data_IF_857705721873
#
_entry.id   IF_857705721873
#
_cell.length_a   1.000
_cell.length_b   1.000
_cell.length_c   1.000
_cell.angle_alpha   90.00
_cell.angle_beta   90.00
_cell.angle_gamma   90.00
#
_symmetry.space_group_name_H-M   'P 1'
#
loop_
_entity.id
_entity.type
_entity.pdbx_description
1 polymer ?
#
# COMPACT_ATOMS: atom_id res chain seq x y z
N UNK A 1 26.72 -98.42 -43.28
CA UNK A 1 26.65 -97.73 -41.87
C UNK A 1 27.74 -96.73 -41.63
N UNK A 2 27.55 -95.80 -41.77
CA UNK A 2 28.54 -94.38 -40.61
C UNK A 2 27.37 -93.68 -40.44
N UNK A 3 28.04 -92.90 -38.82
CA UNK A 3 27.34 -92.16 -38.11
C UNK A 3 27.87 -90.79 -38.28
N UNK A 4 27.37 -89.84 -39.41
CA UNK A 4 27.82 -88.64 -38.76
C UNK A 4 27.67 -87.25 -37.92
N UNK A 5 28.08 -87.02 -36.59
CA UNK A 5 27.92 -86.32 -35.98
C UNK A 5 28.25 -84.82 -36.16
N UNK A 6 26.69 -84.06 -36.22
CA UNK A 6 26.83 -83.25 -37.12
C UNK A 6 26.97 -81.92 -35.27
N UNK A 7 27.90 -81.51 -35.10
CA UNK A 7 28.22 -80.14 -34.22
C UNK A 7 27.77 -79.48 -34.17
N UNK A 8 26.27 -78.84 -33.50
CA UNK A 8 26.25 -77.09 -33.35
C UNK A 8 27.39 -76.32 -32.48
N UNK A 9 28.07 -75.26 -32.93
CA UNK A 9 28.31 -73.90 -32.58
C UNK A 9 27.09 -73.13 -31.82
N UNK A 10 27.39 -72.84 -31.01
CA UNK A 10 26.06 -71.97 -30.25
C UNK A 10 27.11 -70.29 -30.11
N UNK A 11 27.10 -69.56 -31.16
CA UNK A 11 27.61 -68.53 -31.01
C UNK A 11 26.73 -67.64 -30.15
N UNK A 12 27.18 -67.00 -28.80
CA UNK A 12 26.52 -65.98 -27.76
C UNK A 12 26.52 -64.81 -28.24
N UNK A 13 26.07 -63.95 -28.76
CA UNK A 13 25.96 -62.32 -29.02
C UNK A 13 26.05 -62.04 -27.82
N UNK A 14 26.79 -61.21 -26.89
CA UNK A 14 26.76 -60.57 -25.75
C UNK A 14 26.24 -59.00 -26.59
N UNK A 15 25.17 -58.67 -26.46
CA UNK A 15 24.46 -57.21 -26.44
C UNK A 15 25.13 -56.76 -24.74
N UNK A 16 26.11 -55.69 -24.97
CA UNK A 16 26.14 -54.64 -24.11
C UNK A 16 25.62 -53.63 -24.06
N UNK A 17 24.26 -53.04 -23.41
CA UNK A 17 23.65 -52.37 -23.24
C UNK A 17 23.93 -51.22 -22.62
N UNK A 18 24.53 -50.26 -23.09
CA UNK A 18 24.86 -48.85 -22.68
C UNK A 18 23.59 -48.66 -21.98
N UNK A 19 23.30 -48.41 -21.34
CA UNK A 19 22.51 -47.47 -19.89
C UNK A 19 23.06 -46.00 -19.43
N UNK A 20 22.83 -45.33 -20.48
CA UNK A 20 22.82 -44.01 -20.85
C UNK A 20 22.09 -43.39 -19.48
N UNK A 21 22.26 -43.51 -18.29
CA UNK A 21 21.81 -42.90 -17.20
C UNK A 21 22.12 -41.66 -17.40
N UNK A 22 20.49 -40.50 -17.99
CA UNK A 22 21.08 -38.97 -17.37
C UNK A 22 20.49 -38.57 -16.43
N UNK A 23 21.83 -38.34 -15.69
CA UNK A 23 21.54 -37.34 -14.38
C UNK A 23 20.27 -36.68 -14.38
N UNK A 24 19.14 -37.10 -14.08
CA UNK A 24 18.32 -35.62 -13.71
C UNK A 24 18.96 -34.84 -12.68
N UNK A 25 19.55 -33.48 -12.96
CA UNK A 25 19.90 -32.86 -12.58
C UNK A 25 18.52 -32.02 -11.63
N UNK A 26 18.11 -32.55 -10.33
CA UNK A 26 16.99 -31.73 -9.57
C UNK A 26 17.46 -30.36 -9.72
N UNK A 27 16.77 -29.55 -10.12
CA UNK A 27 16.56 -28.22 -9.99
C UNK A 27 16.71 -27.57 -8.39
N UNK A 28 17.53 -27.17 -8.35
CA UNK A 28 18.45 -26.31 -6.86
C UNK A 28 17.18 -25.41 -6.79
N UNK A 29 16.60 -25.39 -6.05
CA UNK A 29 15.45 -24.52 -5.92
C UNK A 29 16.39 -23.65 -5.32
N UNK A 30 16.75 -22.21 -6.08
CA UNK A 30 18.01 -21.34 -5.32
C UNK A 30 16.76 -20.04 -4.62
N UNK A 31 17.73 -20.48 -3.91
CA UNK A 31 16.87 -19.68 -2.39
C UNK A 31 16.99 -17.71 -3.61
N UNK A 32 15.73 -17.46 -3.14
CA UNK A 32 15.74 -16.02 -4.04
C UNK A 32 16.59 -14.86 -3.03
N UNK A 33 17.45 -13.96 -3.56
CA UNK A 33 17.99 -13.26 -3.24
C UNK A 33 17.08 -12.19 -3.00
N UNK A 34 17.57 -11.17 -1.47
CA UNK A 34 16.52 -10.55 -0.88
C UNK A 34 17.20 -8.95 -0.54
N UNK A 35 16.50 -7.96 -1.25
CA UNK A 35 17.22 -6.59 -0.97
C UNK A 35 15.27 -5.95 -0.66
N UNK A 36 16.66 -4.15 0.05
CA UNK A 36 15.43 -3.54 0.77
C UNK A 36 15.59 -2.24 -0.18
N UNK A 37 13.95 -0.98 0.10
CA UNK A 37 13.48 -0.05 -1.16
C UNK A 37 12.97 0.58 -0.05
N UNK A 38 13.05 1.96 0.01
CA UNK A 38 12.30 2.50 0.40
C UNK A 38 11.16 3.52 -0.10
N UNK A 39 10.01 3.73 0.22
CA UNK A 39 8.90 4.82 -0.73
C UNK A 39 8.94 5.45 0.52
N UNK A 40 9.11 6.78 -0.22
CA UNK A 40 9.11 8.61 0.57
C UNK A 40 8.35 9.03 -0.20
N UNK A 41 7.49 9.64 0.58
CA UNK A 41 6.00 10.01 0.50
C UNK A 41 6.77 11.49 0.44
N UNK A 42 5.82 12.44 -0.57
CA UNK A 42 6.20 14.20 -0.24
C UNK A 42 4.79 14.79 -0.82
N UNK A 43 4.20 15.63 0.65
CA UNK A 43 3.46 15.56 0.14
C UNK A 43 3.18 17.23 0.36
N UNK A 44 2.41 17.49 -1.03
CA UNK A 44 2.13 18.80 -1.57
C UNK A 44 0.78 19.36 -2.11
N UNK A 45 0.95 20.50 -2.11
CA UNK A 45 -0.16 21.29 -2.39
C UNK A 45 -0.21 22.05 -4.05
N UNK A 46 -0.12 21.70 -4.91
CA UNK A 46 -0.51 21.62 -6.01
C UNK A 46 1.79 21.96 -6.48
N UNK A 47 2.49 22.64 -6.25
CA UNK A 47 4.13 22.97 -6.57
C UNK A 47 4.48 23.27 -5.35
N UNK A 48 3.99 22.90 -3.92
CA UNK A 48 3.95 23.45 -2.69
C UNK A 48 4.01 22.37 -2.11
N UNK A 49 5.43 22.43 -0.80
CA UNK A 49 5.31 20.98 0.21
C UNK A 49 4.63 21.89 1.09
N UNK A 50 3.77 20.73 1.89
CA UNK A 50 2.72 21.08 2.96
C UNK A 50 3.39 21.38 3.74
N UNK A 51 3.64 22.31 4.79
CA UNK A 51 3.97 22.86 6.04
C UNK A 51 2.69 22.89 6.83
N UNK A 52 2.45 22.31 7.90
CA UNK A 52 1.75 22.31 9.09
C UNK A 52 1.93 23.44 10.37
N UNK A 53 0.87 23.98 10.49
CA UNK A 53 1.14 25.47 11.58
C UNK A 53 -0.09 24.90 12.78
N UNK A 54 0.45 24.94 13.96
CA UNK A 54 -0.50 24.67 15.51
C UNK A 54 -2.02 25.43 15.28
N UNK A 55 -1.68 26.42 14.93
CA UNK A 55 -2.97 27.26 14.69
C UNK A 55 -3.15 27.92 13.36
N UNK A 56 -4.47 28.89 13.11
CA UNK A 56 -4.21 29.49 11.69
C UNK A 56 -3.13 30.70 11.74
N UNK A 57 -2.98 31.67 12.28
CA UNK A 57 -1.70 32.33 12.33
C UNK A 57 -0.35 31.58 12.06
N UNK A 58 -0.10 30.65 12.35
CA UNK A 58 1.50 29.96 12.50
C UNK A 58 1.42 28.99 11.16
N UNK A 59 0.25 28.58 10.48
CA UNK A 59 -0.04 27.42 9.55
C UNK A 59 0.23 28.47 8.03
N UNK A 60 0.59 27.74 6.98
CA UNK A 60 1.00 28.38 5.88
C UNK A 60 -0.32 28.66 4.58
N UNK A 61 -0.69 29.39 4.29
CA UNK A 61 -1.54 29.30 3.35
C UNK A 61 -1.19 28.91 1.96
N UNK A 62 -2.59 27.98 1.40
CA UNK A 62 -2.33 27.46 0.26
C UNK A 62 -3.90 27.67 -0.39
N UNK A 63 -3.54 27.78 -1.47
CA UNK A 63 -4.91 27.81 -2.60
C UNK A 63 -5.59 26.51 -3.12
N UNK A 64 -6.81 26.28 -2.96
CA UNK A 64 -7.25 25.15 -3.42
C UNK A 64 -8.35 25.26 -4.50
N UNK A 65 -9.22 25.31 -5.22
CA UNK A 65 -10.56 25.52 -6.06
C UNK A 65 -10.53 26.63 -5.42
N UNK A 66 -9.92 27.68 -5.63
CA UNK A 66 -10.36 29.39 -4.94
C UNK A 66 -10.82 29.21 -3.86
N UNK A 67 -10.01 28.71 -2.85
CA UNK A 67 -10.33 28.59 -1.68
C UNK A 67 -8.81 28.86 -0.91
N UNK A 68 -8.80 29.18 0.21
CA UNK A 68 -7.28 29.15 1.13
C UNK A 68 -7.41 27.94 1.99
N UNK A 69 -6.34 27.36 2.15
CA UNK A 69 -6.28 26.24 3.32
C UNK A 69 -5.43 26.36 3.98
N UNK A 70 -5.20 26.02 5.11
CA UNK A 70 -4.34 26.20 6.24
C UNK A 70 -4.26 24.46 7.14
N UNK A 71 -3.31 23.90 7.08
CA UNK A 71 -3.58 22.55 7.86
C UNK A 71 -2.36 22.77 9.10
N UNK A 72 -3.33 21.80 10.21
CA UNK A 72 -2.67 21.51 11.25
C UNK A 72 -2.18 20.02 11.56
N UNK A 73 -2.84 19.17 11.02
CA UNK A 73 -2.24 18.02 10.83
C UNK A 73 -3.17 17.27 9.70
N UNK A 74 -2.04 16.44 9.07
CA UNK A 74 -2.39 15.35 7.99
C UNK A 74 -1.79 14.21 7.76
N UNK A 75 -2.74 13.32 7.88
CA UNK A 75 -2.58 11.95 8.08
C UNK A 75 -3.31 11.02 7.13
N UNK A 76 -3.11 9.80 6.52
CA UNK A 76 -3.44 9.00 6.11
C UNK A 76 -2.92 7.86 5.90
N UNK A 77 -3.52 6.51 5.83
CA UNK A 77 -3.36 5.06 5.73
C UNK A 77 -2.84 4.34 4.58
N UNK A 78 -1.67 3.78 4.19
CA UNK A 78 -1.26 3.32 3.25
C UNK A 78 -0.98 1.76 3.33
N UNK A 79 -1.60 1.01 2.70
CA UNK A 79 -1.26 -0.86 2.83
C UNK A 79 -1.77 -1.58 1.78
N UNK A 80 -1.27 -2.98 1.75
CA UNK A 80 -1.66 -3.47 0.72
C UNK A 80 -0.68 -3.44 -0.57
N UNK A 81 0.93 -2.85 -0.07
CA UNK A 81 1.76 -3.20 -1.03
C UNK A 81 2.32 -3.70 -2.23
N UNK A 82 2.20 -3.55 -3.36
CA UNK A 82 2.65 -4.66 -3.95
C UNK A 82 3.25 -4.45 -5.24
N UNK A 83 4.34 -4.82 -5.50
CA UNK A 83 5.42 -4.28 -6.57
C UNK A 83 5.51 -5.21 -7.40
N UNK A 84 5.02 -4.75 -8.91
CA UNK A 84 4.82 -5.22 -10.37
C UNK A 84 6.77 -5.64 -11.16
N UNK A 85 6.34 -6.61 -11.61
CA UNK A 85 7.93 -7.24 -12.26
C UNK A 85 8.08 -6.61 -13.32
N UNK A 86 8.92 -6.34 -14.30
CA UNK A 86 9.45 -6.39 -15.74
C UNK A 86 8.47 -7.16 -16.49
N UNK A 87 8.19 -8.51 -16.45
CA UNK A 87 8.05 -9.57 -16.69
C UNK A 87 6.37 -9.67 -16.30
N UNK A 88 5.96 -8.61 -15.58
CA UNK A 88 4.54 -8.86 -15.13
C UNK A 88 4.14 -9.61 -13.95
N UNK A 89 4.73 -10.40 -13.53
CA UNK A 89 4.58 -11.12 -12.21
C UNK A 89 4.83 -10.21 -11.07
N UNK A 90 3.71 -10.34 -10.34
CA UNK A 90 3.81 -9.31 -8.90
C UNK A 90 3.73 -10.23 -7.51
N UNK A 91 4.78 -9.62 -6.79
CA UNK A 91 5.22 -9.28 -5.37
C UNK A 91 4.65 -9.19 -4.87
N UNK A 92 3.94 -9.49 -3.57
CA UNK A 92 3.50 -8.56 -2.49
C UNK A 92 3.74 -8.52 -1.17
N UNK A 93 3.74 -7.30 -0.24
CA UNK A 93 4.06 -7.35 0.93
C UNK A 93 3.29 -7.25 1.94
N UNK A 94 3.60 -7.95 2.65
CA UNK A 94 3.24 -8.36 3.90
C UNK A 94 1.34 -8.01 3.98
N UNK A 95 0.75 -8.09 2.54
CA UNK A 95 -0.77 -7.76 2.32
C UNK A 95 -1.87 -8.13 2.90
N UNK A 96 -1.91 -9.09 3.80
CA UNK A 96 -2.90 -10.34 4.69
C UNK A 96 -2.55 -9.71 6.44
N UNK A 97 -1.59 -8.36 6.48
CA UNK A 97 -1.23 -8.10 8.12
C UNK A 97 -1.20 -6.93 7.97
N UNK A 98 -1.68 -6.03 9.12
CA UNK A 98 -1.32 -4.40 9.38
C UNK A 98 -0.54 -4.20 10.28
N UNK A 99 0.12 -5.33 10.92
CA UNK A 99 0.72 -4.76 11.70
C UNK A 99 2.54 -4.79 10.95
N UNK A 100 2.63 -5.41 9.87
CA UNK A 100 3.67 -5.40 9.18
C UNK A 100 3.68 -4.33 7.75
N UNK A 101 2.34 -4.64 7.10
CA UNK A 101 1.53 -4.35 5.92
C UNK A 101 0.87 -2.83 5.61
N UNK A 102 0.85 -2.41 6.60
CA UNK A 102 0.19 -0.93 6.97
C UNK A 102 0.55 -0.08 7.63
N UNK A 103 0.37 1.52 6.68
CA UNK A 103 1.47 2.19 7.57
C UNK A 103 0.59 3.50 7.91
N UNK A 104 0.71 4.39 8.55
CA UNK A 104 -0.03 5.93 8.87
C UNK A 104 1.24 6.86 8.39
N UNK A 105 1.11 7.33 7.40
CA UNK A 105 1.73 8.58 7.34
C UNK A 105 1.59 9.80 8.11
N UNK A 106 2.26 10.72 8.60
CA UNK A 106 1.96 11.53 9.63
C UNK A 106 2.91 12.77 9.29
N UNK A 107 2.00 13.84 8.16
CA UNK A 107 3.25 15.06 8.54
C UNK A 107 3.73 15.66 9.60
N UNK A 108 3.61 15.27 10.31
CA UNK A 108 4.01 16.16 11.60
C UNK A 108 5.68 15.77 12.07
N UNK A 109 5.19 13.94 11.24
CA UNK A 109 6.65 13.22 11.51
C UNK A 109 7.46 12.65 10.02
N UNK A 110 7.70 13.36 10.13
CA UNK A 110 8.97 13.18 8.57
C UNK A 110 9.56 11.44 8.34
N UNK A 111 9.30 11.14 9.37
CA UNK A 111 9.91 9.94 9.35
C UNK A 111 8.61 8.19 9.03
N UNK A 112 7.86 8.72 9.51
CA UNK A 112 6.22 8.29 8.93
C UNK A 112 6.24 8.03 7.61
N UNK A 113 6.80 9.05 7.00
CA UNK A 113 6.64 8.88 5.39
C UNK A 113 7.74 8.35 4.65
N UNK A 114 8.44 7.61 4.97
CA UNK A 114 9.59 6.65 5.06
C UNK A 114 9.34 5.06 4.74
N UNK A 115 8.79 4.62 3.80
CA UNK A 115 8.18 3.63 4.11
C UNK A 115 9.13 2.62 3.76
N UNK A 116 10.10 1.84 4.65
CA UNK A 116 11.42 0.82 4.67
C UNK A 116 10.53 -0.65 4.03
N UNK A 117 10.80 -1.01 3.14
CA UNK A 117 10.20 -2.53 2.91
C UNK A 117 11.47 -3.13 2.60
N UNK A 118 11.88 -4.21 3.53
CA UNK A 118 12.61 -4.87 4.07
C UNK A 118 12.14 -6.45 3.16
N UNK A 119 13.40 -7.20 3.10
CA UNK A 119 12.90 -8.71 2.50
C UNK A 119 12.36 -8.89 1.25
N UNK A 120 12.94 -7.85 0.44
CA UNK A 120 11.59 -7.94 -0.90
C UNK A 120 12.82 -8.93 -1.95
N UNK A 121 12.14 -9.57 -2.66
CA UNK A 121 12.77 -10.43 -3.89
C UNK A 121 13.78 -9.41 -4.52
N UNK A 122 14.80 -9.77 -4.51
CA UNK A 122 15.50 -8.89 -6.03
C UNK A 122 15.20 -8.82 -7.40
N UNK A 123 15.30 -8.07 -7.95
CA UNK A 123 14.66 -7.80 -9.63
C UNK A 123 14.55 -6.37 -10.00
N UNK A 124 13.44 -6.21 -10.96
CA UNK A 124 13.60 -4.89 -11.86
C UNK A 124 12.02 -4.82 -11.63
N UNK A 125 11.51 -3.78 -11.18
CA UNK A 125 10.21 -3.54 -11.12
C UNK A 125 9.32 -2.31 -11.70
N UNK A 126 8.42 -2.60 -12.76
CA UNK A 126 7.78 -1.39 -13.97
C UNK A 126 7.24 -0.35 -12.73
N UNK A 127 6.32 -0.75 -11.93
CA UNK A 127 5.29 -0.43 -11.28
C UNK A 127 4.98 -0.71 -9.48
N UNK A 128 4.35 -0.04 -8.93
CA UNK A 128 3.66 0.17 -7.58
C UNK A 128 2.95 0.12 -7.59
N UNK A 129 2.01 -0.71 -6.81
CA UNK A 129 0.66 -0.87 -6.64
C UNK A 129 0.63 -0.84 -4.96
N UNK A 130 -0.64 0.02 -4.34
CA UNK A 130 -1.16 0.24 -2.80
C UNK A 130 -2.27 0.35 -2.39
N UNK A 131 -3.17 0.51 -1.53
CA UNK A 131 -4.20 0.73 -1.37
C UNK A 131 -4.20 1.53 -0.29
N UNK A 132 -4.87 3.26 -0.60
CA UNK A 132 -5.34 4.45 0.01
C UNK A 132 -6.16 4.03 1.07
N UNK A 133 -5.81 3.33 2.05
CA UNK A 133 -6.64 3.20 3.10
C UNK A 133 -6.72 1.81 3.24
N UNK A 134 -7.89 0.73 4.37
CA UNK A 134 -7.30 -0.72 4.34
C UNK A 134 -8.81 -1.33 3.68
N UNK A 135 -8.50 -2.21 3.12
CA UNK A 135 -9.49 -3.07 2.57
C UNK A 135 -10.24 -3.95 3.04
N UNK A 136 -11.78 -4.04 2.63
CA UNK A 136 -13.07 -4.04 4.21
C UNK A 136 -12.66 -5.16 4.92
N UNK A 137 -12.20 -6.50 3.86
CA UNK A 137 -11.56 -7.21 4.80
C UNK A 137 -10.68 -7.36 6.15
N UNK A 138 -10.04 -6.53 5.97
CA UNK A 138 -8.89 -6.60 7.40
C UNK A 138 -9.45 -5.00 8.02
N UNK A 139 -10.17 -3.83 7.48
CA UNK A 139 -10.36 -2.90 8.15
C UNK A 139 -11.71 -3.33 9.36
N UNK A 140 -12.36 -4.16 8.95
CA UNK A 140 -13.78 -4.08 10.22
C UNK A 140 -12.84 -5.75 11.53
N UNK A 141 -11.91 -6.53 11.02
CA UNK A 141 -11.68 -7.05 11.99
C UNK A 141 -11.55 -6.30 13.53
N UNK A 142 -11.39 -7.19 14.59
CA UNK A 142 -11.28 -6.82 15.52
C UNK A 142 -9.72 -6.42 16.05
N UNK A 143 -9.46 -5.26 16.83
CA UNK A 143 -7.81 -4.54 17.08
C UNK A 143 -7.01 -5.50 17.56
N UNK A 144 -7.53 -6.21 18.22
CA UNK A 144 -6.04 -7.01 18.84
C UNK A 144 -5.85 -8.20 17.48
N UNK A 145 -6.44 -8.50 16.39
CA UNK A 145 -5.62 -9.04 14.94
C UNK A 145 -4.50 -8.10 14.79
N UNK A 146 -4.37 -7.24 14.70
CA UNK A 146 -3.19 -6.00 14.58
C UNK A 146 -2.84 -5.39 15.58
N UNK A 147 -2.35 -5.76 17.18
CA UNK A 147 -2.33 -4.78 17.84
C UNK A 147 -1.22 -4.18 18.10
N UNK A 148 -0.03 -3.96 16.76
CA UNK A 148 1.27 -3.08 16.87
C UNK A 148 -0.02 -1.93 15.71
N UNK A 149 -0.37 -2.34 14.79
CA UNK A 149 -0.76 -1.41 14.25
C UNK A 149 -1.92 -0.44 14.59
N UNK A 150 -3.00 -1.04 15.51
CA UNK A 150 -3.86 -0.79 16.28
C UNK A 150 -3.56 0.04 17.07
N UNK A 151 -2.05 0.38 17.52
CA UNK A 151 -1.80 0.93 19.02
C UNK A 151 -1.04 2.29 18.06
N UNK A 152 -0.51 2.07 16.70
CA UNK A 152 -0.15 3.44 16.09
C UNK A 152 -1.40 3.61 15.51
N UNK A 153 -2.21 3.72 14.81
CA UNK A 153 -3.22 3.93 13.71
C UNK A 153 -4.84 4.05 15.00
N UNK A 154 -4.39 3.65 16.03
CA UNK A 154 -5.50 3.74 16.87
C UNK A 154 -6.05 4.63 17.82
N UNK A 155 -6.99 4.84 18.17
CA UNK A 155 -7.38 6.04 19.41
C UNK A 155 -6.44 7.00 20.27
N UNK A 156 -5.58 6.37 20.18
CA UNK A 156 -4.81 6.83 21.56
C UNK A 156 -3.64 7.53 20.93
N UNK A 157 -2.38 6.98 19.81
CA UNK A 157 -1.79 7.82 19.53
C UNK A 157 -1.69 7.83 17.82
N UNK A 158 -2.53 7.80 17.20
CA UNK A 158 -3.04 8.85 15.77
C UNK A 158 -4.10 9.24 15.70
N UNK A 159 -5.45 8.90 16.62
CA UNK A 159 -6.11 9.01 16.12
C UNK A 159 -6.90 8.58 14.89
N UNK A 160 -6.22 7.46 14.31
CA UNK A 160 -6.74 6.65 13.06
C UNK A 160 -8.29 5.80 12.85
N UNK A 161 -8.16 5.44 14.43
CA UNK A 161 -9.40 4.54 14.12
C UNK A 161 -10.51 5.17 14.78
N UNK A 162 -12.04 4.95 14.19
CA UNK A 162 -12.76 5.44 14.63
C UNK A 162 -14.00 5.18 15.82
N UNK A 163 -14.34 6.32 16.76
CA UNK A 163 -14.55 6.34 17.91
C UNK A 163 -15.98 5.28 18.22
N UNK A 164 -16.58 5.51 17.18
CA UNK A 164 -17.81 5.04 17.44
C UNK A 164 -18.36 3.72 16.62
N UNK A 165 -17.30 3.33 16.03
CA UNK A 165 -17.36 1.96 14.92
C UNK A 165 -16.33 1.51 15.15
N UNK A 166 -16.23 0.51 14.06
CA UNK A 166 -15.27 -0.47 13.92
C UNK A 166 -14.81 0.51 12.64
N UNK A 167 -13.28 -0.06 12.40
CA UNK A 167 -12.44 0.57 11.33
C UNK A 167 -11.78 1.58 11.44
N UNK A 168 -10.92 2.47 10.33
CA UNK A 168 -9.96 2.91 10.49
C UNK A 168 -10.44 4.29 9.51
N UNK A 169 -10.55 5.48 10.29
CA UNK A 169 -10.20 6.69 8.91
C UNK A 169 -8.57 6.33 7.96
N UNK A 170 -9.04 6.56 7.03
CA UNK A 170 -8.45 6.31 5.71
C UNK A 170 -7.29 7.78 5.25
N UNK A 171 -7.83 9.06 5.97
CA UNK A 171 -7.75 10.42 5.90
C UNK A 171 -7.92 10.87 7.04
N UNK A 172 -7.09 12.22 7.51
CA UNK A 172 -7.49 12.94 8.83
C UNK A 172 -6.51 14.03 8.23
N UNK A 173 -7.38 15.27 8.05
CA UNK A 173 -7.07 16.61 7.75
C UNK A 173 -7.49 17.50 8.29
N UNK A 174 -7.23 18.18 9.28
CA UNK A 174 -7.24 19.10 9.94
C UNK A 174 -6.60 20.40 9.86
N UNK A 175 -7.51 21.45 10.23
CA UNK A 175 -6.74 22.84 10.16
C UNK A 175 -7.51 23.80 9.70
N UNK A 176 -7.53 25.06 9.29
CA UNK A 176 -8.71 25.87 8.74
C UNK A 176 -8.49 26.59 7.33
N UNK A 177 -9.59 27.02 6.94
CA UNK A 177 -10.33 27.48 5.15
C UNK A 177 -10.87 28.93 5.69
N UNK A 178 -10.76 29.12 4.27
CA UNK A 178 -11.48 30.93 3.98
C UNK A 178 -10.81 31.65 4.76
N UNK A 179 -10.60 32.83 4.88
CA UNK A 179 -10.12 33.91 4.88
C UNK A 179 -10.89 34.23 6.28
N UNK A 180 -11.40 33.81 6.88
CA UNK A 180 -11.57 34.37 8.51
C UNK A 180 -11.85 32.84 9.82
N UNK A 181 -10.39 31.86 8.90
CA UNK A 181 -10.00 30.66 9.32
C UNK A 181 -11.15 29.89 9.92
N UNK A 182 -11.92 29.63 9.22
CA UNK A 182 -12.95 28.61 9.70
C UNK A 182 -12.66 27.54 9.64
N UNK A 183 -13.28 26.14 10.84
CA UNK A 183 -12.43 25.09 11.12
C UNK A 183 -12.60 24.25 9.93
N UNK A 184 -10.98 23.24 9.32
CA UNK A 184 -11.26 22.44 8.16
C UNK A 184 -11.11 21.10 8.89
N UNK A 185 -12.04 19.84 8.91
CA UNK A 185 -11.83 18.72 9.04
C UNK A 185 -12.45 18.05 8.19
N UNK A 186 -11.54 16.80 7.46
CA UNK A 186 -12.03 15.85 6.75
C UNK A 186 -11.37 14.57 6.70
N UNK A 187 -12.35 13.68 7.11
CA UNK A 187 -11.69 12.29 7.74
C UNK A 187 -12.67 11.61 6.41
N UNK A 188 -12.05 10.60 5.93
CA UNK A 188 -12.48 9.54 4.99
C UNK A 188 -12.73 8.11 5.92
N UNK A 189 -13.20 7.38 5.16
CA UNK A 189 -13.10 5.86 5.08
C UNK A 189 -13.87 5.38 4.94
N UNK A 190 -14.20 3.96 5.08
CA UNK A 190 -15.14 2.97 4.55
C UNK A 190 -16.13 3.24 5.24
N UNK A 191 -17.54 3.20 5.23
CA UNK A 191 -18.74 3.40 6.02
C UNK A 191 -19.57 2.05 6.81
N UNK A 192 -19.80 2.02 8.07
CA UNK A 192 -20.66 0.98 8.03
C UNK A 192 -22.33 1.83 7.93
N UNK A 193 -23.11 0.59 7.69
CA UNK A 193 -24.54 0.89 6.62
C UNK A 193 -25.16 0.48 7.99
N UNK A 194 -24.99 -0.37 8.84
CA UNK A 194 -26.50 -0.38 10.25
C UNK A 194 -24.73 -0.82 11.17
N UNK A 195 -24.96 -0.37 12.35
CA UNK A 195 -23.88 -0.76 13.72
C UNK A 195 -24.31 -1.90 14.20
N UNK A 196 -25.46 -2.25 14.00
CA UNK A 196 -26.05 -3.51 15.40
C UNK A 196 -25.21 -4.66 14.21
N UNK A 197 -25.29 -4.74 13.03
CA UNK A 197 -25.12 -5.90 12.46
C UNK A 197 -24.15 -5.79 11.71
N UNK A 198 -23.11 -4.50 11.73
CA UNK A 198 -21.75 -4.38 11.69
C UNK A 198 -21.97 -4.42 9.72
N UNK A 199 -23.09 -4.11 9.71
CA UNK A 199 -22.77 -4.30 7.75
C UNK A 199 -22.08 -3.26 7.03
N UNK A 200 -21.62 -3.38 5.79
CA UNK A 200 -20.38 -2.52 5.74
C UNK A 200 -21.28 -1.68 4.23
N UNK A 201 -21.14 -0.66 4.26
CA UNK A 201 -21.82 0.74 3.40
C UNK A 201 -20.80 0.44 2.39
N UNK A 202 -20.12 2.33 2.20
CA UNK A 202 -19.20 2.28 0.98
C UNK A 202 -18.14 1.91 1.22
N UNK A 203 -17.30 1.31 0.30
CA UNK A 203 -16.17 0.92 0.59
C UNK A 203 -15.19 2.19 0.26
N UNK A 204 -14.24 2.96 1.03
CA UNK A 204 -13.59 4.16 0.76
C UNK A 204 -12.35 3.64 -0.27
N UNK A 205 -12.04 2.23 0.62
CA UNK A 205 -10.48 1.50 0.04
C UNK A 205 -10.36 1.82 -1.43
N UNK A 206 -9.18 2.45 -2.06
CA UNK A 206 -8.67 2.52 -3.32
C UNK A 206 -7.14 2.16 -3.61
N UNK A 207 -7.08 1.53 -4.98
CA UNK A 207 -6.27 1.19 -5.17
C UNK A 207 -5.44 2.01 -6.17
N UNK A 208 -4.32 2.87 -6.07
CA UNK A 208 -3.45 3.56 -6.15
C UNK A 208 -2.53 2.63 -7.39
N UNK A 209 -2.50 2.85 -8.35
CA UNK A 209 -1.09 1.84 -9.47
C UNK A 209 -0.24 3.28 -9.75
N UNK A 210 1.04 3.48 -9.75
CA UNK A 210 2.20 4.24 -9.75
C UNK A 210 3.19 3.28 -11.09
N UNK A 211 2.92 3.68 -12.45
CA UNK A 211 3.76 3.29 -13.42
C UNK A 211 5.13 4.07 -13.16
N UNK A 212 6.11 3.79 -12.97
CA UNK A 212 7.46 4.06 -12.53
C UNK A 212 7.97 4.82 -13.73
N UNK A 213 8.87 5.78 -13.88
CA UNK A 213 9.27 6.47 -15.23
C UNK A 213 10.69 5.57 -15.51
N UNK A 214 11.24 5.19 -14.40
CA UNK A 214 12.53 3.99 -14.67
C UNK A 214 12.41 3.06 -13.80
N UNK A 215 12.49 1.71 -14.14
CA UNK A 215 12.29 0.68 -13.49
C UNK A 215 13.08 0.74 -12.14
N UNK A 216 12.70 0.17 -10.63
CA UNK A 216 13.32 0.00 -9.56
C UNK A 216 13.87 -0.94 -9.59
N UNK A 217 14.95 -0.95 -9.08
CA UNK A 217 16.33 -2.16 -9.16
C UNK A 217 16.30 -2.48 -7.98
N UNK A 218 15.55 -3.31 -7.20
CA UNK A 218 15.74 -3.93 -5.78
C UNK A 218 16.87 -5.22 -5.70
N UNK A 219 18.11 -4.95 -5.51
CA UNK A 219 19.31 -5.32 -5.03
C UNK A 219 20.16 -5.26 -4.00
N UNK A 220 21.47 -5.42 -3.80
CA UNK A 220 22.17 -5.36 -2.32
C UNK A 220 22.53 -4.08 -1.95
N UNK A 221 22.14 -2.93 -2.81
CA UNK A 221 22.01 -1.60 -2.54
C UNK A 221 20.41 -1.44 -2.29
N UNK A 222 20.24 -0.54 -0.84
CA UNK A 222 19.24 0.41 -0.85
C UNK A 222 18.67 1.45 -2.04
N UNK A 223 17.35 0.71 -2.40
CA UNK A 223 17.16 1.83 -3.27
C UNK A 223 15.80 2.91 -2.78
N UNK A 224 15.75 4.16 -3.37
CA UNK A 224 14.89 4.83 -3.21
C UNK A 224 13.60 5.30 -4.26
N UNK A 225 12.02 5.12 -4.15
CA UNK A 225 11.35 5.51 -4.68
C UNK A 225 10.60 7.02 -4.27
N UNK A 226 10.68 7.90 -4.65
CA UNK A 226 10.04 9.41 -4.22
C UNK A 226 8.43 9.46 -5.07
N UNK A 227 7.54 9.24 -3.93
CA UNK A 227 6.12 9.43 -4.15
C UNK A 227 5.62 10.97 -3.83
N UNK A 228 5.33 11.83 -4.93
CA UNK A 228 4.51 13.19 -4.96
C UNK A 228 2.86 12.42 -4.23
N UNK A 229 2.48 12.72 -3.21
CA UNK A 229 1.18 13.21 -2.79
C UNK A 229 0.51 14.34 -2.78
N UNK A 230 -0.20 14.81 -4.48
CA UNK A 230 -0.89 16.36 -4.26
C UNK A 230 -2.31 16.68 -3.40
N UNK A 231 -2.23 16.96 -2.72
CA UNK A 231 -3.56 16.95 -1.74
C UNK A 231 -4.31 18.56 -2.56
N UNK A 232 -4.05 19.24 -4.02
CA UNK A 232 -4.66 20.41 -4.28
C UNK A 232 -5.34 19.03 -5.09
N UNK A 233 -5.24 18.11 -5.45
CA UNK A 233 -6.42 16.90 -6.44
C UNK A 233 -7.33 16.30 -5.37
N UNK A 234 -7.39 16.52 -3.82
CA UNK A 234 -8.62 16.24 -3.01
C UNK A 234 -9.68 17.27 -3.33
N UNK A 235 -9.58 19.24 -3.35
CA UNK A 235 -10.47 19.65 -3.39
C UNK A 235 -10.48 20.11 -5.03
N UNK A 236 -9.44 19.77 -5.93
CA UNK A 236 -9.69 20.10 -7.25
C UNK A 236 -9.21 19.56 -8.15
N UNK A 237 -9.79 17.84 -8.02
CA UNK A 237 -9.30 16.96 -8.80
C UNK A 237 -10.48 17.14 -10.02
N UNK A 238 -10.99 16.04 -10.63
CA UNK A 238 -11.90 15.68 -11.81
C UNK A 238 -13.36 16.38 -11.26
N UNK A 239 -13.49 15.89 -10.10
CA UNK A 239 -14.68 16.68 -9.45
C UNK A 239 -13.98 17.86 -8.57
N UNK A 240 -14.44 19.41 -8.34
CA UNK A 240 -14.12 20.12 -7.79
C UNK A 240 -15.18 19.95 -6.53
N UNK A 241 -14.53 20.35 -4.96
CA UNK A 241 -15.65 20.39 -3.93
C UNK A 241 -14.93 21.74 -3.65
N UNK A 242 -16.49 22.26 -2.92
CA UNK A 242 -16.45 23.93 -2.62
C UNK A 242 -16.75 23.33 -1.23
N UNK A 243 -16.17 24.12 -0.11
CA UNK A 243 -15.94 23.53 1.17
C UNK A 243 -17.15 24.99 1.77
N UNK A 244 -18.04 24.22 2.31
CA UNK A 244 -19.20 25.43 3.13
C UNK A 244 -19.48 24.71 4.54
N UNK A 245 -20.05 26.20 5.33
CA UNK A 245 -20.01 26.62 6.65
C UNK A 245 -21.37 25.35 6.47
N UNK A 246 -20.74 24.68 7.66
CA UNK A 246 -21.66 23.68 8.54
C UNK A 246 -23.37 24.31 8.99
N UNK A 247 -24.20 24.13 8.39
CA UNK A 247 -25.29 24.90 8.73
C UNK A 247 -25.88 24.66 10.09
N UNK A 248 -26.68 25.22 10.74
CA UNK A 248 -27.32 25.12 12.85
C UNK A 248 -28.00 23.58 12.60
N UNK A 249 -28.23 22.78 11.75
CA UNK A 249 -28.76 22.01 12.06
C UNK A 249 -27.88 20.53 11.96
N UNK A 250 -26.46 20.46 11.89
CA UNK A 250 -25.88 19.89 12.27
C UNK A 250 -25.40 18.96 10.75
N UNK A 251 -26.31 19.05 9.20
CA UNK A 251 -25.76 18.69 8.25
C UNK A 251 -24.95 19.41 7.73
N UNK A 252 -23.51 19.22 8.15
CA UNK A 252 -22.59 19.29 7.22
C UNK A 252 -22.22 18.42 6.59
N UNK A 253 -21.40 18.95 4.96
CA UNK A 253 -21.63 18.15 3.33
C UNK A 253 -21.15 16.75 4.07
N UNK A 254 -22.16 15.45 4.31
CA UNK A 254 -21.67 14.41 3.66
C UNK A 254 -21.66 13.99 2.40
N UNK A 255 -20.53 14.49 1.70
CA UNK A 255 -20.24 14.42 0.57
C UNK A 255 -19.91 12.50 0.06
N UNK A 256 -20.84 11.79 0.24
CA UNK A 256 -21.15 10.46 0.11
C UNK A 256 -21.32 10.55 -0.98
N UNK A 257 -20.02 10.22 -2.06
CA UNK A 257 -19.86 9.67 -3.53
C UNK A 257 -19.82 8.37 -3.54
#
# INVERSE_FOLDING_TARGET
MKNSKIVFSTIIASLALFSCTKKEETPTLETPTLGNTTLEFQNIIGSNPIELGADASTAKSYISNNQTLKFSEIKYIISNIRLVRTDGSTISYNVDNLDTGAFVLNQSNPESLKLHLSDLQTGAYKEILFDYGIRKELNHLDESRFPKFYKEAGKNDSRMHWEWGKGYRFTKIEGFWGNDNKVLSVHTGSTIKDRDTKAIGVDACRTVKLVLPKNLEVGSNPSLVVITADFDKLLNGSQKITLVEEDEDGEGNDVST
#
